data_IF_210709717437
#
_entry.id   IF_210709717437
#
_cell.length_a   1.000
_cell.length_b   1.000
_cell.length_c   1.000
_cell.angle_alpha   90.00
_cell.angle_beta   90.00
_cell.angle_gamma   90.00
#
_symmetry.space_group_name_H-M   'P 1'
#
loop_
_entity.id
_entity.type
_entity.pdbx_description
1 polymer ?
#
# COMPACT_ATOMS: atom_id res chain seq x y z
N UNK A 1 4.84 31.87 9.35
CA UNK A 1 4.71 30.82 9.97
C UNK A 1 4.43 29.31 9.24
N UNK A 2 5.75 28.36 8.93
CA UNK A 2 6.04 27.36 8.36
C UNK A 2 4.73 26.49 8.90
N UNK A 3 3.55 26.00 7.56
CA UNK A 3 2.55 24.96 7.62
C UNK A 3 3.18 24.06 7.73
N UNK A 4 3.21 23.37 8.90
CA UNK A 4 3.13 21.89 8.87
C UNK A 4 2.83 21.67 8.37
N UNK A 5 3.19 20.54 7.14
CA UNK A 5 2.51 19.57 6.53
C UNK A 5 2.15 18.66 7.47
N UNK A 6 0.93 18.43 7.98
CA UNK A 6 0.22 16.93 8.54
C UNK A 6 0.12 15.88 7.47
N UNK A 7 1.29 15.22 8.35
CA UNK A 7 1.20 13.59 7.73
C UNK A 7 0.05 12.77 7.46
N UNK A 8 -0.69 12.01 6.35
CA UNK A 8 -1.85 11.86 6.41
C UNK A 8 -1.97 10.68 7.26
N UNK A 9 -3.11 10.45 7.86
CA UNK A 9 -2.93 9.31 8.60
C UNK A 9 -4.45 7.91 8.03
N UNK A 10 -3.98 7.39 8.57
CA UNK A 10 -5.06 6.30 8.00
C UNK A 10 -6.56 6.71 7.74
N UNK A 11 -6.89 7.20 8.97
CA UNK A 11 -8.17 8.02 8.91
C UNK A 11 -8.36 8.68 7.89
N UNK A 12 -6.92 9.53 7.45
CA UNK A 12 -7.45 10.67 6.51
C UNK A 12 -7.51 9.76 5.07
N UNK A 13 -7.01 8.58 4.67
CA UNK A 13 -6.62 7.86 3.81
C UNK A 13 -8.34 7.46 3.85
N UNK A 14 -8.95 7.10 4.50
CA UNK A 14 -10.10 6.04 4.60
C UNK A 14 -11.05 6.99 3.90
N UNK A 15 -11.12 8.30 4.22
CA UNK A 15 -11.88 9.68 4.18
C UNK A 15 -12.09 9.85 2.90
N UNK A 16 -10.36 10.21 2.60
CA UNK A 16 -10.33 10.93 0.82
C UNK A 16 -10.84 9.31 -0.05
N UNK A 17 -10.49 7.74 0.18
CA UNK A 17 -11.10 7.17 -0.35
C UNK A 17 -12.64 7.28 -0.40
N UNK A 18 -13.45 6.86 0.40
CA UNK A 18 -14.63 7.01 0.74
C UNK A 18 -15.63 8.34 -0.30
N UNK A 19 -15.02 9.20 -0.03
CA UNK A 19 -15.32 10.74 -1.35
C UNK A 19 -14.68 10.41 -2.54
N UNK A 20 -13.99 9.83 -2.86
CA UNK A 20 -13.57 9.31 -4.41
C UNK A 20 -14.77 8.46 -4.91
N UNK A 21 -14.93 7.15 -4.17
CA UNK A 21 -16.19 6.09 -4.08
C UNK A 21 -17.46 7.48 -4.53
N UNK A 22 -17.44 7.74 -3.57
CA UNK A 22 -18.95 8.99 -3.72
C UNK A 22 -18.94 10.05 -5.15
N UNK A 23 -17.97 10.38 -5.69
CA UNK A 23 -17.95 11.13 -6.42
C UNK A 23 -18.26 10.49 -7.46
N UNK A 24 -17.31 9.26 -7.90
CA UNK A 24 -16.93 8.48 -8.66
C UNK A 24 -19.06 7.85 -9.19
N UNK A 25 -19.55 7.40 -7.58
CA UNK A 25 -20.75 6.93 -8.15
C UNK A 25 -21.86 7.64 -8.12
N UNK A 26 -21.49 9.52 -8.14
CA UNK A 26 -22.49 10.48 -8.25
C UNK A 26 -22.05 10.54 -9.58
N UNK A 27 -21.38 10.49 -10.67
CA UNK A 27 -21.30 10.77 -11.99
C UNK A 27 -21.46 9.42 -12.73
N UNK A 28 -21.57 8.41 -12.54
CA UNK A 28 -22.56 7.01 -13.61
C UNK A 28 -21.30 5.88 -13.20
N UNK A 29 -20.46 6.45 -12.73
CA UNK A 29 -19.09 6.06 -13.24
C UNK A 29 -19.05 4.14 -12.52
N UNK A 30 -19.38 2.75 -12.32
CA UNK A 30 -18.31 1.75 -11.37
C UNK A 30 -17.44 2.16 -10.76
N UNK A 31 -17.02 2.56 -9.84
CA UNK A 31 -15.81 2.03 -9.62
C UNK A 31 -15.09 0.50 -8.76
N UNK A 32 -14.35 -0.07 -9.05
CA UNK A 32 -13.86 -1.42 -8.63
C UNK A 32 -12.63 -1.24 -7.87
N UNK A 33 -12.56 -1.84 -6.34
CA UNK A 33 -11.31 -1.37 -5.73
C UNK A 33 -10.33 -2.81 -5.91
N UNK A 34 -9.12 -3.00 -5.35
CA UNK A 34 -8.05 -4.05 -5.52
C UNK A 34 -7.30 -3.77 -4.17
N UNK A 35 -7.48 -4.77 -4.00
CA UNK A 35 -6.28 -5.00 -2.42
C UNK A 35 -5.12 -4.82 -3.09
N UNK A 36 -4.51 -4.35 -2.22
CA UNK A 36 -2.70 -4.12 -2.16
C UNK A 36 -1.76 -5.30 -2.89
N UNK A 37 -1.07 -5.26 -3.47
CA UNK A 37 0.29 -5.95 -4.04
C UNK A 37 1.09 -6.66 -2.68
N UNK A 38 1.42 -7.22 -2.29
CA UNK A 38 2.53 -7.60 -0.64
C UNK A 38 4.05 -6.79 -1.36
N UNK A 39 4.35 -6.79 -0.77
CA UNK A 39 6.05 -5.67 -0.80
C UNK A 39 6.47 -6.17 0.22
N UNK A 40 8.41 -6.62 -0.30
CA UNK A 40 9.54 -6.94 0.14
C UNK A 40 10.03 -5.65 1.40
N UNK A 41 9.96 -5.35 2.74
CA UNK A 41 10.05 -5.00 3.58
C UNK A 41 11.39 -4.59 3.33
N UNK A 42 12.41 -5.63 3.43
CA UNK A 42 13.86 -5.32 3.09
C UNK A 42 14.50 -5.19 2.24
N UNK A 43 14.12 -5.22 0.98
CA UNK A 43 14.61 -4.66 0.14
C UNK A 43 14.19 -3.34 -0.30
N UNK A 44 12.92 -2.69 0.30
CA UNK A 44 12.78 -1.23 0.36
C UNK A 44 13.57 -0.88 0.95
N UNK A 45 14.31 -1.20 2.22
CA UNK A 45 14.64 -0.42 3.25
C UNK A 45 15.92 -0.47 2.69
N UNK A 46 16.55 -1.38 2.27
CA UNK A 46 17.89 -1.31 1.47
C UNK A 46 17.78 -0.62 0.23
N UNK A 47 16.98 -0.18 -0.73
CA UNK A 47 16.78 0.62 -1.85
C UNK A 47 16.82 2.27 -1.28
N UNK A 48 15.76 2.26 -0.09
CA UNK A 48 15.99 3.54 0.42
C UNK A 48 17.71 4.08 0.69
N UNK A 49 18.06 3.28 1.17
CA UNK A 49 19.21 3.04 1.86
C UNK A 49 20.36 3.53 1.13
N UNK A 50 20.42 3.02 -0.35
CA UNK A 50 21.49 3.17 -1.23
C UNK A 50 21.37 4.48 -2.19
N UNK A 51 19.77 5.05 -1.76
CA UNK A 51 20.25 6.59 -2.25
C UNK A 51 20.54 7.41 -1.11
N UNK A 52 21.17 7.30 0.08
CA UNK A 52 21.93 7.78 0.92
C UNK A 52 21.01 8.50 1.83
N UNK A 53 19.59 7.59 1.84
CA UNK A 53 19.07 7.86 3.42
C UNK A 53 19.43 7.01 4.71
N UNK A 54 19.83 7.49 5.85
CA UNK A 54 20.18 6.97 6.71
C UNK A 54 19.43 5.86 7.31
N UNK A 55 19.96 4.32 7.49
CA UNK A 55 19.13 3.19 8.06
C UNK A 55 18.64 3.31 9.43
N UNK A 56 19.52 3.93 10.22
CA UNK A 56 19.45 4.21 11.68
C UNK A 56 18.06 5.34 11.82
N UNK A 57 18.10 6.26 11.02
CA UNK A 57 17.02 7.12 11.23
C UNK A 57 16.28 6.89 10.76
N UNK A 58 15.62 5.79 9.64
CA UNK A 58 15.08 5.35 8.99
C UNK A 58 14.18 4.39 10.28
N UNK A 59 15.06 3.39 10.93
CA UNK A 59 15.00 2.56 11.86
C UNK A 59 14.36 3.07 13.15
N UNK A 60 14.91 4.35 13.53
CA UNK A 60 14.60 4.65 15.18
C UNK A 60 13.21 5.51 14.57
N UNK A 61 12.58 5.59 13.16
CA UNK A 61 11.60 6.45 12.95
C UNK A 61 10.49 5.04 12.72
N UNK A 62 10.42 4.25 12.20
CA UNK A 62 9.80 3.02 12.17
C UNK A 62 9.76 2.01 13.78
N UNK A 63 10.42 1.44 13.86
CA UNK A 63 10.54 0.87 15.01
C UNK A 63 11.32 -0.65 14.80
N UNK A 64 10.90 -1.30 12.97
CA UNK A 64 11.56 -2.03 12.98
C UNK A 64 10.81 -2.14 11.64
N UNK A 65 11.98 -2.59 10.59
CA UNK A 65 12.14 -3.59 9.08
C UNK A 65 10.32 -3.57 8.49
N UNK A 66 10.11 -4.66 9.75
CA UNK A 66 9.00 -5.51 9.14
C UNK A 66 7.51 -4.44 9.52
N UNK A 67 7.73 -3.09 10.36
CA UNK A 67 6.23 -1.74 9.91
C UNK A 67 6.38 -1.65 8.71
N UNK A 68 7.34 -1.99 7.56
CA UNK A 68 6.84 -1.67 6.40
C UNK A 68 5.94 -1.77 5.93
N UNK A 69 6.04 -3.57 5.82
CA UNK A 69 5.00 -4.34 5.58
C UNK A 69 3.70 -4.40 6.41
N UNK A 70 3.39 -4.28 7.35
CA UNK A 70 2.71 -3.65 8.43
C UNK A 70 1.82 -2.74 8.02
N UNK A 71 2.57 -1.52 7.27
CA UNK A 71 1.62 -0.41 6.91
C UNK A 71 1.43 -0.94 5.53
N UNK A 72 1.41 -1.55 4.84
CA UNK A 72 0.99 -1.90 3.44
C UNK A 72 0.38 -3.15 3.79
N UNK A 73 0.23 -3.77 4.74
CA UNK A 73 -0.96 -4.92 5.28
C UNK A 73 -2.53 -3.74 5.52
N UNK A 74 -2.25 -2.69 6.48
CA UNK A 74 -3.25 -1.81 7.34
C UNK A 74 -3.94 -1.14 6.17
N UNK A 75 -3.09 -0.72 4.98
CA UNK A 75 -3.51 -0.24 3.83
C UNK A 75 -4.76 -0.86 2.80
N UNK A 76 -4.22 -2.43 2.48
CA UNK A 76 -4.76 -3.27 1.67
C UNK A 76 -6.15 -3.77 2.91
N UNK A 77 -6.12 -3.75 4.16
CA UNK A 77 -6.86 -4.61 4.82
C UNK A 77 -8.43 -3.03 4.70
N UNK A 78 -7.78 -1.73 4.94
CA UNK A 78 -8.63 -0.68 4.66
C UNK A 78 -9.67 -0.72 3.39
N UNK A 79 -8.92 -0.75 2.43
CA UNK A 79 -9.16 -0.79 0.78
C UNK A 79 -10.45 -2.07 1.21
N UNK A 80 -10.36 -3.16 1.50
CA UNK A 80 -11.11 -4.16 1.44
C UNK A 80 -12.30 -4.00 2.31
N UNK A 81 -12.20 -3.66 3.24
CA UNK A 81 -13.20 -3.64 4.39
C UNK A 81 -14.13 -2.24 3.54
N UNK A 82 -13.51 -1.25 3.33
CA UNK A 82 -14.21 0.16 2.51
C UNK A 82 -14.94 -0.49 1.23
N UNK A 83 -14.20 -1.56 0.14
CA UNK A 83 -15.62 -2.02 -0.03
C UNK A 83 -16.49 -3.04 -0.20
N UNK A 84 -16.27 -3.76 0.69
CA UNK A 84 -17.87 -4.07 1.49
C UNK A 84 -18.49 -3.52 2.47
N UNK A 85 -18.23 -2.48 3.06
CA UNK A 85 -18.95 -1.24 3.55
C UNK A 85 -19.99 -0.26 2.44
N UNK A 86 -19.09 -0.13 1.50
CA UNK A 86 -20.01 0.73 0.58
C UNK A 86 -20.19 -0.57 -0.90
N UNK A 87 -20.37 -1.51 -0.41
CA UNK A 87 -21.27 -2.35 -1.68
C UNK A 87 -20.43 -1.99 -2.84
N UNK A 88 -19.05 -1.56 -2.81
CA UNK A 88 -17.82 -1.54 -4.27
C UNK A 88 -17.26 -2.80 -4.49
N UNK A 89 -17.18 -3.42 -5.66
CA UNK A 89 -16.55 -4.37 -6.23
C UNK A 89 -14.97 -5.04 -6.09
N UNK A 90 -14.46 -5.48 -5.14
CA UNK A 90 -13.25 -5.63 -5.20
C UNK A 90 -12.19 -7.04 -5.63
N UNK A 91 -11.03 -6.43 -6.29
CA UNK A 91 -10.44 -8.01 -6.79
C UNK A 91 -9.55 -8.14 -6.05
N UNK A 92 -9.22 -9.38 -5.59
CA UNK A 92 -8.04 -9.66 -4.53
C UNK A 92 -7.37 -9.93 -5.12
N UNK A 93 -6.03 -8.66 -5.26
CA UNK A 93 -4.83 -9.01 -5.97
C UNK A 93 -3.48 -9.56 -4.84
N UNK A 94 -3.63 -9.06 -3.47
CA UNK A 94 -2.64 -9.20 -2.68
C UNK A 94 -3.21 -11.00 -2.22
N UNK A 95 -3.69 -11.31 -2.50
CA UNK A 95 -4.57 -13.24 -2.19
C UNK A 95 -3.70 -13.47 -3.39
N UNK A 96 -4.06 -13.54 -4.46
CA UNK A 96 -3.55 -13.76 -5.59
C UNK A 96 -1.89 -14.43 -5.69
N UNK A 97 -0.94 -13.28 -4.69
CA UNK A 97 0.40 -13.35 -4.26
C UNK A 97 0.65 -14.06 -3.39
N UNK A 98 -0.05 -14.06 -2.40
CA UNK A 98 0.39 -14.90 -0.74
C UNK A 98 1.03 -16.16 -1.35
N UNK A 99 0.06 -16.72 -1.84
CA UNK A 99 0.49 -18.17 -2.23
C UNK A 99 1.07 -18.81 -2.94
N UNK A 100 2.17 -17.72 -3.96
CA UNK A 100 3.01 -17.85 -4.80
C UNK A 100 3.94 -18.12 -4.43
N UNK A 101 5.13 -18.88 -4.64
CA UNK A 101 5.68 -19.58 -3.89
C UNK A 101 7.12 -18.70 -4.96
N UNK A 102 7.13 -18.34 -5.82
CA UNK A 102 8.12 -17.57 -6.76
C UNK A 102 7.95 -15.67 -6.57
N UNK A 103 6.93 -15.68 -5.57
CA UNK A 103 6.96 -13.92 -5.21
C UNK A 103 8.33 -13.30 -5.10
N UNK A 104 9.40 -13.90 -4.28
CA UNK A 104 9.86 -12.86 -4.64
C UNK A 104 11.10 -12.35 -5.86
N UNK A 105 10.87 -13.76 -6.89
CA UNK A 105 10.93 -13.20 -8.19
C UNK A 105 10.06 -11.80 -9.21
N UNK A 106 8.53 -11.79 -8.05
CA UNK A 106 8.10 -11.21 -9.08
C UNK A 106 7.93 -9.73 -8.41
N UNK A 107 8.84 -9.36 -7.23
CA UNK A 107 8.92 -8.26 -6.83
C UNK A 107 10.35 -7.88 -7.47
N UNK A 108 10.04 -6.07 -7.55
CA UNK A 108 11.54 -5.74 -8.60
C UNK A 108 12.18 -5.44 -7.22
N UNK A 109 13.50 -4.98 -7.45
CA UNK A 109 14.55 -4.60 -7.04
C UNK A 109 14.15 -3.54 -5.42
N UNK A 110 13.08 -2.73 -5.49
CA UNK A 110 13.14 -1.90 -5.18
C UNK A 110 11.74 -2.54 -4.21
N UNK A 111 11.50 -3.32 -3.72
CA UNK A 111 10.94 -4.31 -2.98
C UNK A 111 9.27 -3.53 -2.59
N UNK A 112 8.92 -2.88 -4.02
CA UNK A 112 7.90 -2.18 -4.18
C UNK A 112 6.90 -2.73 -5.23
N UNK A 113 7.79 -2.63 -6.59
CA UNK A 113 7.06 -2.43 -7.66
C UNK A 113 6.73 -4.32 -7.86
N UNK A 114 6.10 -4.76 -8.83
CA UNK A 114 6.18 -6.09 -9.53
C UNK A 114 7.06 -5.83 -11.15
N UNK A 115 7.77 -7.16 -10.87
CA UNK A 115 8.50 -7.16 -12.45
C UNK A 115 7.55 -7.50 -13.43
N UNK A 116 7.99 -7.53 -14.86
CA UNK A 116 7.15 -7.43 -16.11
C UNK A 116 6.15 -9.44 -15.85
N UNK A 117 7.16 -10.49 -15.22
CA UNK A 117 6.13 -11.75 -14.74
C UNK A 117 4.88 -11.00 -13.30
N UNK A 118 5.37 -10.16 -12.60
CA UNK A 118 4.48 -10.34 -11.78
C UNK A 118 3.05 -9.07 -12.04
N UNK A 119 3.02 -8.84 -13.17
CA UNK A 119 2.15 -8.24 -14.42
C UNK A 119 1.14 -8.62 -14.94
#
# INVERSE_FOLDING_TARGET
MPVRCRRPTMADFKQILLQMLRQLKDKGVQPVLMTLPPIDAQRYLDFLCREGRSRERILDWLGDTQRIYRHQELYSDTVARLAYETGTPLIGVREMFLDEKRLPKLIAADGIHMTMEGY
#
